data_IF_705634986737
#
_entry.id   IF_705634986737
#
_cell.length_a   1.000
_cell.length_b   1.000
_cell.length_c   1.000
_cell.angle_alpha   90.00
_cell.angle_beta   90.00
_cell.angle_gamma   90.00
#
_symmetry.space_group_name_H-M   'P 1'
#
loop_
_entity.id
_entity.type
_entity.pdbx_description
1 polymer ?
#
# COMPACT_ATOMS: atom_id res chain seq x y z
N UNK A 1 41.95 -28.93 -70.81
CA UNK A 1 41.99 -29.79 -69.65
C UNK A 1 41.97 -28.38 -68.55
N UNK A 2 40.54 -27.68 -68.61
CA UNK A 2 40.53 -28.56 -66.52
C UNK A 2 41.06 -27.29 -65.95
N UNK A 3 40.21 -26.63 -65.39
CA UNK A 3 39.17 -26.27 -64.70
C UNK A 3 38.74 -24.85 -63.73
N UNK A 4 37.46 -24.35 -64.14
CA UNK A 4 37.19 -23.40 -63.14
C UNK A 4 36.91 -23.68 -61.66
N UNK A 5 37.71 -23.00 -60.75
CA UNK A 5 36.47 -22.77 -59.43
C UNK A 5 36.55 -21.29 -59.19
N UNK A 6 35.65 -20.73 -59.20
CA UNK A 6 34.81 -19.65 -58.20
C UNK A 6 34.54 -20.48 -56.66
N UNK A 7 34.93 -19.47 -55.54
CA UNK A 7 34.03 -19.56 -54.77
C UNK A 7 34.12 -18.13 -54.29
N UNK A 8 33.12 -17.36 -53.56
CA UNK A 8 32.37 -17.67 -53.12
C UNK A 8 32.89 -16.87 -51.88
N UNK A 9 32.81 -15.61 -51.31
CA UNK A 9 32.05 -14.65 -50.40
C UNK A 9 31.16 -15.21 -49.27
N UNK A 10 31.54 -14.09 -48.22
CA UNK A 10 30.78 -13.95 -46.84
C UNK A 10 31.55 -14.84 -46.14
N UNK A 11 31.26 -14.25 -44.84
CA UNK A 11 32.23 -14.46 -43.73
C UNK A 11 32.58 -13.55 -42.71
N UNK A 12 32.25 -12.16 -42.75
CA UNK A 12 32.91 -11.06 -41.74
C UNK A 12 31.65 -10.39 -41.39
N UNK A 13 30.23 -10.85 -41.59
CA UNK A 13 28.98 -10.19 -41.28
C UNK A 13 28.31 -10.58 -40.33
N UNK A 14 28.62 -11.46 -39.21
CA UNK A 14 28.06 -11.84 -38.06
C UNK A 14 28.73 -11.68 -36.91
N UNK A 15 28.44 -10.49 -35.68
CA UNK A 15 27.68 -10.84 -34.59
C UNK A 15 29.34 -9.32 -33.78
N UNK A 16 28.92 -7.83 -34.83
CA UNK A 16 28.47 -7.06 -33.49
C UNK A 16 27.23 -7.27 -33.63
N UNK A 17 27.11 -7.41 -32.46
CA UNK A 17 25.44 -6.98 -31.62
C UNK A 17 25.08 -5.60 -31.26
N UNK A 18 24.86 -4.55 -31.92
CA UNK A 18 24.86 -3.26 -31.73
C UNK A 18 24.88 -3.33 -30.06
N UNK A 19 26.07 -2.64 -29.25
CA UNK A 19 26.29 -1.90 -27.97
C UNK A 19 25.63 -0.60 -28.27
N UNK A 20 24.32 -0.65 -27.66
CA UNK A 20 24.00 1.03 -27.55
C UNK A 20 25.02 1.89 -26.77
N UNK A 21 24.83 2.86 -27.64
CA UNK A 21 25.67 3.91 -26.70
C UNK A 21 25.15 4.40 -25.57
N UNK A 22 25.69 4.98 -24.44
CA UNK A 22 25.69 5.59 -23.38
C UNK A 22 24.54 6.36 -23.49
N UNK A 23 23.94 7.37 -24.36
CA UNK A 23 23.09 7.89 -24.54
C UNK A 23 21.81 7.56 -24.80
N UNK A 24 21.92 6.31 -25.43
CA UNK A 24 20.91 5.62 -25.97
C UNK A 24 20.45 4.82 -24.22
N UNK A 25 21.58 4.42 -23.78
CA UNK A 25 21.30 3.90 -22.35
C UNK A 25 20.79 4.54 -21.34
N UNK A 26 21.40 5.81 -21.49
CA UNK A 26 20.84 6.76 -20.41
C UNK A 26 18.99 6.89 -20.88
N UNK A 27 18.73 7.27 -22.36
CA UNK A 27 17.04 7.59 -22.60
C UNK A 27 16.47 6.19 -22.14
N UNK A 28 16.60 4.67 -22.53
CA UNK A 28 15.97 3.92 -22.39
C UNK A 28 16.07 3.48 -20.49
N UNK A 29 16.69 4.37 -19.41
CA UNK A 29 17.00 4.43 -18.27
C UNK A 29 15.92 5.61 -17.76
N UNK A 30 15.90 6.45 -18.54
CA UNK A 30 14.55 7.28 -18.67
C UNK A 30 13.42 7.02 -18.74
N UNK A 31 13.50 6.41 -19.99
CA UNK A 31 11.84 5.57 -20.20
C UNK A 31 11.55 4.63 -19.28
N UNK A 32 12.26 4.00 -18.77
CA UNK A 32 11.61 3.06 -17.41
C UNK A 32 10.80 3.24 -16.42
N UNK A 33 11.17 4.90 -15.50
CA UNK A 33 11.03 5.33 -14.71
C UNK A 33 9.77 6.86 -15.27
N UNK A 34 9.54 6.87 -16.77
CA UNK A 34 8.46 7.33 -16.82
C UNK A 34 6.88 7.19 -16.83
N UNK A 35 6.31 7.83 -15.73
CA UNK A 35 5.43 6.94 -14.93
C UNK A 35 4.37 8.10 -14.08
N UNK A 36 3.35 7.66 -13.64
CA UNK A 36 2.78 8.61 -12.79
C UNK A 36 3.18 8.22 -11.25
N UNK A 37 4.24 8.87 -11.13
CA UNK A 37 5.30 8.81 -9.91
C UNK A 37 4.45 9.74 -9.12
N UNK A 38 3.78 9.40 -8.06
CA UNK A 38 3.28 10.34 -7.37
C UNK A 38 2.07 11.54 -7.62
N UNK A 39 1.05 10.75 -8.60
CA UNK A 39 0.18 11.56 -9.52
C UNK A 39 -1.46 12.10 -8.72
N UNK A 40 -1.73 12.72 -9.03
CA UNK A 40 -2.63 13.22 -8.02
C UNK A 40 -3.69 13.88 -8.63
N UNK A 41 -3.91 13.74 -9.81
CA UNK A 41 -5.14 14.03 -11.14
C UNK A 41 -5.68 12.56 -11.44
N UNK A 42 -6.09 11.69 -11.26
CA UNK A 42 -6.50 10.29 -12.10
C UNK A 42 -8.02 10.89 -12.75
N UNK A 43 -8.42 10.23 -13.49
CA UNK A 43 -10.13 10.52 -14.71
C UNK A 43 -11.00 10.57 -13.65
N UNK A 44 -11.22 9.37 -13.07
CA UNK A 44 -12.32 8.77 -11.76
C UNK A 44 -12.37 9.92 -10.71
N UNK A 45 -10.91 10.44 -10.03
CA UNK A 45 -10.40 10.66 -8.40
C UNK A 45 -9.30 11.69 -8.72
N UNK A 46 -9.54 12.82 -7.97
CA UNK A 46 -8.08 13.89 -7.29
C UNK A 46 -8.20 13.47 -6.03
N UNK A 47 -6.74 13.15 -5.75
CA UNK A 47 -5.79 13.08 -4.39
C UNK A 47 -5.80 14.30 -4.06
N UNK A 48 -6.04 14.76 -2.90
CA UNK A 48 -6.38 16.52 -2.35
C UNK A 48 -5.07 16.42 -1.72
N UNK A 49 -4.22 15.18 -1.22
CA UNK A 49 -2.92 15.47 -0.02
C UNK A 49 -3.03 13.99 0.19
N UNK A 50 -2.01 13.89 0.98
CA UNK A 50 -1.66 12.39 1.61
C UNK A 50 -0.38 12.69 2.54
N UNK A 51 -0.37 12.40 3.27
CA UNK A 51 0.89 12.40 4.62
C UNK A 51 0.77 13.63 5.42
N UNK A 52 -0.51 14.17 5.54
CA UNK A 52 -0.46 14.87 6.07
C UNK A 52 -0.22 14.86 7.52
N UNK A 53 0.45 15.59 8.45
CA UNK A 53 1.48 15.77 9.59
C UNK A 53 0.39 16.96 10.70
N UNK A 54 -0.32 16.39 11.37
CA UNK A 54 -1.43 17.31 12.23
C UNK A 54 -0.39 17.12 13.77
N UNK A 55 -0.49 18.10 14.47
CA UNK A 55 0.31 18.10 15.34
C UNK A 55 -0.52 18.63 16.47
N UNK A 56 -0.16 18.33 18.14
CA UNK A 56 -1.10 18.57 18.65
C UNK A 56 0.68 19.40 19.92
N UNK A 57 1.03 20.37 20.32
CA UNK A 57 2.15 20.19 20.99
C UNK A 57 3.37 19.99 20.52
N UNK A 58 4.55 18.96 20.41
CA UNK A 58 5.44 18.45 19.96
C UNK A 58 5.35 17.04 19.27
N UNK A 59 3.84 16.52 19.47
CA UNK A 59 3.43 14.83 19.37
C UNK A 59 2.41 15.12 18.05
N UNK A 60 2.47 14.01 17.05
CA UNK A 60 1.48 14.07 16.23
C UNK A 60 0.27 13.27 16.35
N UNK A 61 -0.57 13.65 16.26
CA UNK A 61 -2.13 13.61 16.44
C UNK A 61 -2.72 12.27 15.99
N UNK A 62 -1.68 11.82 14.70
CA UNK A 62 -1.81 10.52 14.18
C UNK A 62 -1.91 9.61 14.69
N UNK A 63 -0.42 9.71 15.46
CA UNK A 63 0.38 8.91 16.21
C UNK A 63 -0.67 7.79 17.60
N UNK A 64 -1.56 8.85 18.36
CA UNK A 64 -2.71 8.70 19.26
C UNK A 64 -3.41 7.61 18.78
N UNK A 65 -3.98 7.15 16.98
CA UNK A 65 -4.76 6.40 16.73
C UNK A 65 -3.69 5.42 16.00
N UNK A 66 -2.60 4.92 16.17
CA UNK A 66 -1.71 3.88 15.72
C UNK A 66 -1.92 2.70 16.52
N UNK A 67 -1.45 1.38 16.07
CA UNK A 67 -1.14 0.00 16.51
C UNK A 67 -0.21 0.03 17.62
N UNK A 68 0.63 1.15 17.37
CA UNK A 68 1.62 1.04 18.85
C UNK A 68 0.89 1.90 20.20
N UNK A 69 0.02 2.91 19.81
CA UNK A 69 -0.65 3.52 20.73
C UNK A 69 -1.74 2.32 21.54
N UNK A 70 -1.86 1.70 20.16
CA UNK A 70 -3.34 0.06 21.17
C UNK A 70 -2.78 -0.18 22.24
N UNK A 71 -1.45 -0.40 21.57
CA UNK A 71 -0.41 -1.86 22.80
C UNK A 71 0.08 -0.74 23.77
N UNK A 72 0.49 -0.02 23.61
CA UNK A 72 0.90 1.06 24.96
C UNK A 72 -0.96 0.87 25.81
N UNK A 73 -1.58 0.72 25.46
CA UNK A 73 -3.22 0.82 26.21
C UNK A 73 -3.32 -0.13 27.05
N UNK A 74 -3.05 -1.33 25.65
CA UNK A 74 -3.28 -2.70 26.47
C UNK A 74 -2.21 -2.46 27.12
N UNK A 75 -1.13 -2.54 27.28
CA UNK A 75 -0.18 -2.77 28.34
C UNK A 75 -0.50 -2.29 29.76
N UNK A 76 -0.92 -0.66 29.89
CA UNK A 76 -1.37 0.13 30.82
C UNK A 76 -2.69 -0.54 31.71
N UNK A 77 -3.56 -1.46 30.93
CA UNK A 77 -4.66 -1.59 30.92
C UNK A 77 -4.09 -3.28 31.65
N UNK A 78 -3.34 -3.82 31.13
CA UNK A 78 -3.24 -5.15 31.39
C UNK A 78 -1.99 -5.33 33.14
N UNK A 79 -1.12 -4.21 33.21
CA UNK A 79 -0.97 -4.08 34.80
C UNK A 79 -1.65 -3.92 35.42
N UNK A 80 -2.69 -3.07 34.87
CA UNK A 80 -3.20 -2.72 36.27
C UNK A 80 -4.57 -4.07 36.72
N UNK A 81 -4.52 -4.71 35.82
CA UNK A 81 -5.57 -6.03 35.72
C UNK A 81 -4.52 -6.88 36.92
N UNK A 82 -2.99 -7.20 36.67
CA UNK A 82 -2.15 -7.62 36.96
C UNK A 82 -2.92 -7.46 38.34
N UNK A 83 -1.93 -6.08 38.69
CA UNK A 83 -1.98 -5.38 40.21
C UNK A 83 -3.33 -5.93 41.51
N UNK A 84 -4.57 -6.15 40.35
CA UNK A 84 -6.15 -6.22 40.84
C UNK A 84 -6.43 -7.70 41.23
N UNK A 85 -5.03 -8.57 40.31
CA UNK A 85 -5.67 -9.93 40.54
C UNK A 85 -4.49 -10.79 41.16
N UNK A 86 -3.71 -10.26 41.10
CA UNK A 86 -2.30 -10.60 41.99
C UNK A 86 -1.47 -11.91 40.55
N UNK A 87 -2.18 -11.72 40.02
CA UNK A 87 -1.15 -12.74 38.15
C UNK A 87 -1.66 -11.89 37.20
N UNK A 88 -0.82 -12.47 36.10
CA UNK A 88 -0.73 -11.81 34.50
C UNK A 88 -1.93 -12.34 33.80
N UNK A 89 -2.62 -11.56 33.78
CA UNK A 89 -3.94 -12.58 33.09
C UNK A 89 -3.71 -12.79 31.28
N UNK A 90 -2.72 -11.83 31.25
CA UNK A 90 -2.29 -12.51 29.60
C UNK A 90 -1.21 -13.63 29.37
N UNK A 91 -0.71 -13.74 30.67
CA UNK A 91 0.20 -14.96 30.70
C UNK A 91 1.76 -13.91 30.73
N UNK A 92 2.86 -14.80 29.99
CA UNK A 92 4.21 -14.06 30.49
C UNK A 92 4.79 -13.34 29.22
N UNK A 93 4.02 -13.74 28.08
CA UNK A 93 4.68 -12.94 26.78
C UNK A 93 4.17 -10.87 26.87
N UNK A 94 5.51 -10.15 26.46
CA UNK A 94 5.29 -9.19 26.64
C UNK A 94 4.52 -8.96 25.50
N UNK A 95 3.59 -7.91 26.02
CA UNK A 95 2.53 -6.84 25.30
C UNK A 95 2.36 -7.07 23.61
N UNK A 96 3.73 -6.84 23.58
CA UNK A 96 3.96 -6.10 22.04
C UNK A 96 3.69 -7.57 21.06
N UNK A 97 4.45 -9.19 22.00
CA UNK A 97 4.84 -10.33 21.00
C UNK A 97 2.88 -11.23 21.00
N UNK A 98 2.09 -10.17 21.48
CA UNK A 98 1.03 -11.24 21.51
C UNK A 98 0.26 -10.93 20.35
N UNK A 99 0.16 -12.06 19.62
CA UNK A 99 -0.86 -12.25 18.29
C UNK A 99 -2.12 -11.73 18.43
N UNK A 100 -2.73 -11.06 17.39
CA UNK A 100 -3.65 -10.47 17.56
C UNK A 100 -4.90 -11.84 17.24
N UNK A 101 -4.75 -12.94 17.01
CA UNK A 101 -5.33 -14.13 17.06
C UNK A 101 -5.59 -15.07 18.96
N UNK A 102 -4.48 -14.50 19.37
CA UNK A 102 -4.14 -14.16 21.04
C UNK A 102 -5.54 -13.57 21.07
N UNK A 103 -5.55 -12.37 21.25
CA UNK A 103 -6.36 -11.15 21.76
C UNK A 103 -7.40 -11.75 21.71
N UNK A 104 -7.80 -11.97 19.89
CA UNK A 104 -9.49 -12.11 19.75
C UNK A 104 -9.41 -13.33 20.77
N UNK A 105 -8.84 -14.69 21.17
CA UNK A 105 -9.32 -15.86 21.96
C UNK A 105 -9.31 -15.65 23.51
N UNK A 106 -8.18 -14.36 23.69
CA UNK A 106 -8.38 -13.88 24.95
C UNK A 106 -9.89 -13.05 25.12
N UNK A 107 -10.16 -12.19 24.03
CA UNK A 107 -11.85 -11.58 24.12
C UNK A 107 -12.90 -12.20 24.24
N UNK A 108 -12.65 -13.63 23.89
CA UNK A 108 -13.67 -14.73 23.94
C UNK A 108 -14.01 -15.09 25.32
N UNK A 109 -13.26 -15.31 26.21
CA UNK A 109 -12.96 -15.84 27.22
C UNK A 109 -14.23 -15.50 28.27
N UNK A 110 -14.02 -14.21 27.97
CA UNK A 110 -14.57 -13.21 29.16
C UNK A 110 -13.15 -13.62 30.48
N UNK A 111 -13.61 -12.40 31.24
CA UNK A 111 -12.60 -12.39 32.64
C UNK A 111 -11.62 -11.81 32.30
N UNK A 112 -10.29 -11.43 33.19
CA UNK A 112 -9.74 -10.16 33.67
C UNK A 112 -8.93 -9.47 32.49
N UNK A 113 -8.85 -10.62 31.50
CA UNK A 113 -7.81 -10.43 30.26
C UNK A 113 -8.52 -9.97 29.23
N UNK A 114 -10.13 -10.32 29.09
CA UNK A 114 -10.88 -9.54 28.48
C UNK A 114 -11.65 -8.60 28.67
N UNK A 115 -11.23 -7.84 30.30
CA UNK A 115 -11.88 -6.92 30.46
C UNK A 115 -10.71 -6.04 30.13
N UNK A 116 -9.36 -6.05 30.17
CA UNK A 116 -8.49 -5.60 30.13
C UNK A 116 -8.20 -5.01 28.64
N UNK A 117 -8.72 -5.98 27.50
CA UNK A 117 -8.83 -5.78 26.04
C UNK A 117 -9.95 -4.84 26.18
N UNK A 118 -11.07 -4.81 26.45
CA UNK A 118 -12.01 -4.02 25.95
C UNK A 118 -12.08 -2.79 26.79
N UNK A 119 -11.11 -2.37 27.76
CA UNK A 119 -11.10 -0.57 28.57
C UNK A 119 -9.85 -0.38 27.37
N UNK A 120 -8.94 -1.01 26.33
CA UNK A 120 -8.05 -0.67 25.86
C UNK A 120 -8.76 -0.24 24.58
N UNK A 121 -9.72 -1.06 24.12
CA UNK A 121 -10.67 -0.73 23.27
C UNK A 121 -11.14 0.56 22.92
N UNK A 122 -12.05 0.98 24.48
CA UNK A 122 -12.64 2.18 24.83
C UNK A 122 -11.72 3.20 24.75
N UNK A 123 -10.55 3.04 25.13
CA UNK A 123 -9.38 3.90 25.09
C UNK A 123 -8.72 4.30 23.98
N UNK A 124 -8.97 3.42 22.65
CA UNK A 124 -8.69 3.45 21.55
C UNK A 124 -9.66 3.91 20.67
N UNK A 125 -10.67 3.79 20.73
CA UNK A 125 -12.31 4.46 20.12
C UNK A 125 -11.78 6.04 20.34
N UNK A 126 -12.11 6.03 21.74
CA UNK A 126 -11.97 7.58 22.37
C UNK A 126 -10.68 8.02 21.38
N UNK A 127 -9.56 8.20 21.01
CA UNK A 127 -8.65 8.48 20.70
C UNK A 127 -8.89 8.45 19.12
N UNK A 128 -9.35 7.26 18.52
CA UNK A 128 -9.25 7.29 17.04
C UNK A 128 -10.59 8.21 16.66
N UNK A 129 -12.02 8.67 17.14
CA UNK A 129 -12.73 9.60 17.20
C UNK A 129 -12.15 10.53 16.99
N UNK A 130 -10.70 10.90 18.10
CA UNK A 130 -10.57 12.17 18.14
C UNK A 130 -9.59 12.81 17.54
N UNK A 131 -8.89 11.77 16.93
CA UNK A 131 -8.23 11.77 15.80
C UNK A 131 -8.78 12.30 14.38
N UNK A 132 -10.07 11.52 14.17
CA UNK A 132 -10.66 11.51 13.05
C UNK A 132 -11.70 12.82 13.11
N UNK A 133 -11.61 13.40 13.99
CA UNK A 133 -12.13 14.73 14.23
C UNK A 133 -10.96 16.06 14.38
N UNK A 134 -9.69 15.58 14.80
CA UNK A 134 -9.19 16.24 14.29
C UNK A 134 -8.47 16.83 12.41
N UNK A 135 -8.30 15.38 11.90
CA UNK A 135 -8.19 15.53 10.55
C UNK A 135 -9.27 16.16 9.57
N UNK A 136 -10.63 15.89 9.85
CA UNK A 136 -11.67 16.74 9.21
C UNK A 136 -11.88 18.15 9.69
N UNK A 137 -11.19 18.77 10.73
CA UNK A 137 -11.33 19.95 10.89
C UNK A 137 -9.88 20.65 9.64
N UNK A 138 -9.10 19.74 9.51
CA UNK A 138 -8.15 20.62 8.56
C UNK A 138 -8.54 20.89 6.91
N UNK A 139 -7.96 22.08 6.45
CA UNK A 139 -8.41 22.33 5.03
C UNK A 139 -8.88 21.19 4.53
N UNK A 140 -7.98 20.81 3.93
CA UNK A 140 -7.89 19.61 2.84
C UNK A 140 -8.82 18.32 3.18
N UNK A 141 -9.10 18.27 4.44
CA UNK A 141 -10.24 17.35 4.76
C UNK A 141 -11.67 17.77 4.61
N UNK A 142 -11.53 19.17 4.42
CA UNK A 142 -12.77 19.76 4.72
C UNK A 142 -14.21 18.93 3.98
N UNK A 143 -15.35 18.56 4.19
CA UNK A 143 -16.34 17.55 3.62
C UNK A 143 -16.36 16.75 2.95
N UNK A 144 -15.04 16.30 3.92
CA UNK A 144 -15.15 14.40 3.53
C UNK A 144 -16.14 14.12 4.10
N UNK A 145 -17.02 12.43 3.91
CA UNK A 145 -18.39 12.34 4.15
C UNK A 145 -17.62 10.84 4.28
N UNK A 146 -16.77 9.92 4.07
CA UNK A 146 -16.41 9.02 4.58
C UNK A 146 -14.88 8.60 4.90
N UNK A 147 -14.43 8.19 5.57
CA UNK A 147 -13.09 7.43 5.98
C UNK A 147 -13.02 6.42 6.16
N UNK A 148 -12.05 5.89 5.39
CA UNK A 148 -12.01 3.90 5.55
C UNK A 148 -10.76 3.83 6.61
N UNK A 149 -10.83 2.88 6.96
CA UNK A 149 -9.52 2.67 7.87
C UNK A 149 -9.23 1.38 7.90
N UNK A 150 -8.20 1.19 7.16
CA UNK A 150 -6.85 0.73 6.68
C UNK A 150 -6.14 -0.46 7.50
N UNK A 151 -5.09 -0.60 7.14
CA UNK A 151 -3.96 -1.94 7.72
C UNK A 151 -4.75 -2.41 8.73
N UNK A 152 -3.43 -3.12 9.56
CA UNK A 152 -4.00 -4.62 10.02
C UNK A 152 -4.79 -4.13 10.96
N UNK A 153 -4.67 -3.29 11.87
CA UNK A 153 -5.95 -3.28 13.18
C UNK A 153 -6.89 -3.79 12.70
N UNK A 154 -7.48 -3.41 12.09
CA UNK A 154 -9.11 -3.67 11.71
C UNK A 154 -9.63 -5.04 11.13
N UNK A 155 -8.47 -6.26 10.92
CA UNK A 155 -8.74 -7.72 10.67
C UNK A 155 -8.76 -8.40 12.06
N UNK A 156 -8.14 -8.01 13.38
CA UNK A 156 -8.57 -8.39 14.57
C UNK A 156 -9.95 -7.98 14.80
N UNK A 157 -10.68 -9.30 15.90
CA UNK A 157 -12.33 -8.63 16.01
C UNK A 157 -11.87 -7.68 17.52
N UNK A 158 -11.01 -7.64 18.02
CA UNK A 158 -10.48 -6.05 18.86
C UNK A 158 -10.33 -5.02 17.95
N UNK A 159 -9.54 -4.94 16.76
CA UNK A 159 -9.70 -3.60 16.09
C UNK A 159 -10.98 -2.82 15.33
N UNK A 160 -11.66 -4.31 14.72
CA UNK A 160 -12.96 -4.18 14.20
C UNK A 160 -14.25 -3.45 15.30
N UNK A 161 -14.19 -3.94 16.59
CA UNK A 161 -14.75 -3.65 17.73
C UNK A 161 -14.51 -1.86 18.04
N UNK A 162 -13.48 -1.71 18.20
CA UNK A 162 -12.63 -0.57 18.66
C UNK A 162 -12.88 0.54 17.18
N UNK A 163 -13.20 0.28 16.12
CA UNK A 163 -13.49 1.44 14.93
C UNK A 163 -14.76 1.23 14.85
N UNK A 164 -15.85 0.06 14.96
CA UNK A 164 -16.79 0.59 15.76
C UNK A 164 -17.41 1.31 17.00
N UNK A 165 -16.42 1.28 17.59
CA UNK A 165 -17.01 2.06 18.75
C UNK A 165 -16.34 3.78 18.50
N UNK A 166 -15.57 3.81 17.97
CA UNK A 166 -14.88 4.95 17.30
C UNK A 166 -16.30 6.03 16.23
N UNK A 167 -16.82 4.78 15.55
CA UNK A 167 -17.91 5.23 14.75
C UNK A 167 -19.10 5.71 15.65
N UNK A 168 -19.52 5.03 16.69
CA UNK A 168 -20.46 5.15 17.46
C UNK A 168 -20.61 6.55 18.47
N UNK A 169 -19.11 7.00 18.99
CA UNK A 169 -18.58 8.36 18.86
C UNK A 169 -18.81 9.51 18.44
N UNK A 170 -18.47 9.31 17.18
CA UNK A 170 -18.48 10.18 16.26
C UNK A 170 -19.85 10.55 16.00
N UNK A 171 -21.22 9.79 15.86
CA UNK A 171 -22.40 9.74 15.45
C UNK A 171 -22.89 10.19 17.05
N UNK A 172 -22.73 9.84 18.15
CA UNK A 172 -23.01 10.45 19.02
C UNK A 172 -23.09 12.40 19.20
N UNK A 173 -21.69 12.61 18.79
CA UNK A 173 -21.02 14.19 18.72
C UNK A 173 -21.33 14.77 17.32
N UNK A 174 -22.73 14.05 16.68
CA UNK A 174 -22.80 14.10 15.70
C UNK A 174 -22.17 15.04 14.17
N UNK A 175 -20.83 14.39 14.31
CA UNK A 175 -19.73 14.53 13.23
C UNK A 175 -20.21 14.11 12.00
N UNK A 176 -20.98 14.50 11.01
CA UNK A 176 -21.57 14.34 9.64
C UNK A 176 -20.07 13.27 8.63
N UNK A 177 -19.65 12.16 9.33
CA UNK A 177 -19.10 11.33 8.90
C UNK A 177 -19.08 10.26 9.04
N UNK A 178 -18.99 9.34 7.77
CA UNK A 178 -19.37 7.48 8.29
C UNK A 178 -17.56 7.06 8.43
N UNK A 179 -17.27 5.92 9.11
CA UNK A 179 -16.35 5.06 9.00
C UNK A 179 -16.86 3.87 8.47
N UNK A 180 -15.63 3.03 7.65
CA UNK A 180 -15.73 2.08 6.79
C UNK A 180 -14.61 1.26 7.39
N UNK A 181 -14.26 0.11 7.32
CA UNK A 181 -12.84 -0.60 7.23
C UNK A 181 -12.99 -0.86 5.94
N UNK A 182 -11.25 -1.38 5.42
CA UNK A 182 -11.24 -1.62 3.66
C UNK A 182 -11.92 -2.54 3.55
N UNK A 183 -12.43 -3.05 2.04
CA UNK A 183 -13.35 -4.11 1.81
C UNK A 183 -11.99 -5.30 1.63
N UNK A 184 -10.80 -4.59 0.94
CA UNK A 184 -9.62 -6.07 0.78
C UNK A 184 -9.39 -6.29 1.57
N UNK A 185 -8.43 -7.77 2.14
CA UNK A 185 -7.51 -8.04 2.95
C UNK A 185 -6.44 -6.87 3.20
N UNK A 186 -5.81 -6.45 4.64
CA UNK A 186 -5.05 -5.56 4.81
C UNK A 186 -3.67 -5.05 3.97
N UNK A 187 -3.08 -6.67 3.83
CA UNK A 187 -2.48 -6.96 3.12
C UNK A 187 -2.48 -6.92 1.44
N UNK A 188 -3.04 -6.70 0.95
CA UNK A 188 -3.71 -6.76 -0.44
C UNK A 188 -4.33 -5.40 -0.42
N UNK A 189 -4.56 -4.43 0.26
CA UNK A 189 -4.95 -3.08 -0.41
C UNK A 189 -3.66 -2.22 -1.11
N UNK A 190 -2.94 -2.39 -0.19
CA UNK A 190 -1.52 -1.84 -0.96
C UNK A 190 -1.25 -2.03 -1.97
N UNK A 191 -1.76 -3.26 -2.86
CA UNK A 191 -1.02 -3.97 -3.81
C UNK A 191 -2.32 -3.48 -4.98
N UNK A 192 -3.77 -3.98 -4.39
CA UNK A 192 -4.79 -3.60 -5.43
C UNK A 192 -5.00 -2.48 -6.06
N UNK A 193 -4.65 -0.98 -5.07
CA UNK A 193 -4.16 0.24 -5.81
C UNK A 193 -4.45 0.50 -6.80
N UNK A 194 -3.08 0.14 -7.13
CA UNK A 194 -2.49 -0.14 -8.30
C UNK A 194 -3.10 0.02 -9.70
N UNK A 195 -4.64 -1.02 -9.86
CA UNK A 195 -4.80 -0.87 -10.90
C UNK A 195 -6.01 0.26 -11.39
N UNK A 196 -5.78 1.30 -10.43
CA UNK A 196 -6.22 2.54 -10.91
C UNK A 196 -5.37 4.03 -11.23
N UNK A 197 -3.83 3.19 -11.08
CA UNK A 197 -3.00 4.12 -11.40
C UNK A 197 -2.20 3.42 -12.67
N UNK A 198 -2.17 2.27 -12.94
CA UNK A 198 -1.44 1.48 -13.64
C UNK A 198 -1.71 2.21 -15.31
N UNK A 199 -1.06 2.07 -16.48
CA UNK A 199 -1.94 2.98 -17.63
C UNK A 199 -2.66 1.86 -18.50
N UNK A 200 -4.42 2.65 -17.98
CA UNK A 200 -5.14 1.90 -18.82
C UNK A 200 -5.11 0.86 -20.28
N UNK A 201 -4.09 1.57 -21.15
CA UNK A 201 -3.34 1.33 -22.64
C UNK A 201 -2.69 -0.25 -22.39
N UNK A 202 -2.04 -0.45 -21.02
CA UNK A 202 -1.87 -1.73 -21.04
C UNK A 202 -2.59 -2.67 -20.13
N UNK A 203 -2.78 -2.25 -19.46
CA UNK A 203 -4.24 -2.88 -18.61
C UNK A 203 -5.02 -3.34 -19.69
N UNK A 204 -5.49 -2.81 -20.74
CA UNK A 204 -5.99 -3.99 -22.16
C UNK A 204 -5.66 -5.39 -22.87
N UNK A 205 -4.00 -4.93 -22.38
CA UNK A 205 -3.65 -6.44 -23.37
C UNK A 205 -3.22 -7.35 -22.42
N UNK A 206 -3.05 -7.20 -20.92
CA UNK A 206 -2.73 -7.87 -20.02
C UNK A 206 -3.55 -8.59 -18.78
N UNK A 207 -3.56 -9.31 -18.35
CA UNK A 207 -4.37 -9.85 -17.19
C UNK A 207 -3.91 -9.56 -15.97
N UNK A 208 -2.89 -9.23 -15.22
CA UNK A 208 -2.33 -9.25 -14.11
C UNK A 208 -0.90 -7.81 -14.54
N UNK A 209 -0.81 -7.22 -12.97
CA UNK A 209 0.25 -6.47 -13.04
C UNK A 209 0.82 -7.10 -11.75
N UNK A 210 2.43 -6.89 -11.83
CA UNK A 210 2.92 -6.49 -10.47
C UNK A 210 2.94 -5.80 -9.63
N UNK A 211 2.73 -6.12 -8.51
CA UNK A 211 2.50 -5.22 -7.28
C UNK A 211 3.47 -5.36 -5.85
N UNK A 212 3.86 -3.79 -5.51
CA UNK A 212 5.21 -4.10 -4.17
C UNK A 212 4.32 -3.11 -3.00
N UNK A 213 3.68 -3.50 -1.98
CA UNK A 213 3.70 -2.90 -0.79
C UNK A 213 4.95 -2.59 0.32
N UNK A 214 5.63 -1.58 0.32
CA UNK A 214 6.87 -1.46 1.16
C UNK A 214 5.96 -0.83 2.16
N UNK A 215 6.64 -1.65 3.68
CA UNK A 215 6.30 -0.63 4.64
C UNK A 215 7.41 -0.88 5.93
N UNK A 216 7.23 -0.02 7.18
CA UNK A 216 8.31 0.30 8.04
C UNK A 216 8.41 -1.18 8.77
N UNK A 217 7.78 -2.30 8.64
CA UNK A 217 8.19 -3.57 9.05
C UNK A 217 8.03 -4.60 8.45
N UNK A 218 7.27 -4.44 7.26
CA UNK A 218 7.10 -5.66 6.02
C UNK A 218 6.84 -5.13 4.93
N UNK A 219 7.80 -6.27 3.54
CA UNK A 219 7.12 -6.16 2.44
C UNK A 219 6.47 -7.00 2.01
N UNK A 220 5.56 -6.67 0.98
CA UNK A 220 4.42 -7.42 0.08
C UNK A 220 4.74 -7.64 -1.34
N UNK A 221 4.61 -8.46 -1.76
CA UNK A 221 5.02 -8.36 -3.38
C UNK A 221 3.85 -9.09 -4.07
N UNK A 222 2.80 -8.89 -4.80
CA UNK A 222 2.05 -9.70 -5.37
C UNK A 222 1.55 -9.16 -6.92
N UNK A 223 0.89 -10.52 -7.55
CA UNK A 223 0.47 -10.58 -8.78
C UNK A 223 -1.50 -10.45 -8.72
N UNK A 224 -1.31 -9.04 -8.74
CA UNK A 224 -2.77 -8.26 -8.82
C UNK A 224 -3.34 -8.46 -10.44
N UNK A 225 -4.63 -9.32 -10.64
CA UNK A 225 -5.60 -9.84 -11.42
C UNK A 225 -6.49 -8.09 -11.91
N UNK A 226 -6.27 -7.76 -12.68
CA UNK A 226 -7.31 -6.59 -12.76
C UNK A 226 -8.83 -6.87 -12.96
N UNK A 227 -9.05 -8.27 -13.93
CA UNK A 227 -10.68 -8.40 -13.96
C UNK A 227 -10.95 -7.02 -15.22
N UNK A 228 -9.89 -5.74 -15.85
CA UNK A 228 -10.77 -5.24 -16.43
C UNK A 228 -11.66 -5.66 -18.11
N UNK A 229 -11.42 -5.88 -18.33
CA UNK A 229 -12.62 -6.64 -19.37
C UNK A 229 -13.73 -7.05 -18.98
N UNK A 230 -13.94 -7.68 -17.80
CA UNK A 230 -15.79 -8.41 -17.33
C UNK A 230 -15.76 -7.37 -16.14
N UNK A 231 -15.30 -6.49 -15.91
CA UNK A 231 -15.31 -5.53 -14.31
C UNK A 231 -14.54 -3.91 -14.69
N UNK A 232 -15.32 -3.09 -15.70
CA UNK A 232 -14.29 -2.23 -16.11
C UNK A 232 -14.35 -1.02 -14.90
N UNK A 233 -14.65 -1.07 -13.96
CA UNK A 233 -14.58 -0.44 -12.45
C UNK A 233 -13.28 -0.88 -11.65
N UNK A 234 -12.99 -2.08 -12.34
CA UNK A 234 -12.00 -2.95 -11.39
C UNK A 234 -12.08 -3.47 -9.67
N UNK A 235 -13.66 -3.76 -8.94
CA UNK A 235 -14.32 -3.62 -8.63
C UNK A 235 -13.75 -4.96 -7.81
N UNK A 236 -13.35 -5.95 -9.23
CA UNK A 236 -13.06 -7.60 -8.98
C UNK A 236 -11.37 -7.57 -8.82
N UNK A 237 -11.05 -6.72 -8.78
CA UNK A 237 -9.44 -6.53 -8.67
C UNK A 237 -9.26 -7.74 -7.53
N UNK A 238 -8.16 -8.36 -7.52
CA UNK A 238 -7.54 -9.39 -6.72
C UNK A 238 -6.07 -9.70 -6.85
N UNK A 239 -5.61 -10.06 -5.51
CA UNK A 239 -4.06 -10.58 -5.28
C UNK A 239 -4.25 -12.46 -5.63
N UNK A 240 -4.34 -12.90 -6.85
CA UNK A 240 -4.09 -14.47 -7.01
C UNK A 240 -2.76 -15.10 -6.35
N UNK A 241 -1.53 -14.30 -6.13
CA UNK A 241 -0.41 -14.68 -5.59
C UNK A 241 0.36 -13.31 -4.42
N UNK A 242 0.48 -14.10 -3.24
CA UNK A 242 1.56 -12.84 -2.54
C UNK A 242 2.45 -13.45 -1.69
N UNK A 243 3.39 -12.15 -1.51
CA UNK A 243 4.44 -13.29 -0.87
C UNK A 243 4.99 -11.78 0.30
N UNK A 244 4.90 -12.33 1.46
CA UNK A 244 5.33 -11.31 1.97
C UNK A 244 6.84 -11.59 3.18
N UNK A 245 7.63 -10.83 2.72
CA UNK A 245 8.43 -10.45 4.65
C UNK A 245 8.89 -9.51 4.94
N UNK A 246 8.65 -10.45 6.53
CA UNK A 246 9.16 -9.32 7.85
C UNK A 246 10.34 -8.92 7.89
N UNK A 247 10.71 -7.85 6.98
CA UNK A 247 12.26 -7.68 6.92
C UNK A 247 12.73 -6.75 8.17
N UNK A 248 11.91 -6.18 9.20
CA UNK A 248 12.54 -5.38 10.39
C UNK A 248 13.00 -6.28 11.23
N UNK A 249 12.72 -7.99 11.52
CA UNK A 249 13.54 -8.73 12.14
C UNK A 249 14.59 -9.18 11.69
N UNK A 250 15.04 -8.78 10.92
CA UNK A 250 16.38 -9.14 9.78
C UNK A 250 17.54 -7.76 9.39
N UNK A 251 17.33 -6.79 10.13
CA UNK A 251 17.60 -5.58 9.90
C UNK A 251 18.10 -5.58 8.78
N UNK A 252 17.80 -5.26 7.48
CA UNK A 252 18.98 -5.02 6.29
C UNK A 252 18.86 -4.08 5.79
N UNK A 253 20.23 -3.86 5.36
CA UNK A 253 20.44 -2.63 4.43
C UNK A 253 19.72 -2.35 3.14
N UNK A 254 19.51 -0.83 2.81
CA UNK A 254 18.59 -0.68 1.92
C UNK A 254 18.67 -1.12 0.60
N UNK A 255 20.24 -1.80 -0.17
CA UNK A 255 20.72 -2.58 -0.74
C UNK A 255 19.97 -3.85 -0.68
N UNK A 256 19.49 -4.79 0.29
CA UNK A 256 19.86 -6.01 0.82
C UNK A 256 17.67 -6.05 0.50
N UNK A 257 17.26 -5.22 1.35
CA UNK A 257 15.96 -4.86 1.02
C UNK A 257 15.34 -4.84 -0.35
N UNK A 258 16.32 -4.09 -0.81
CA UNK A 258 15.33 -3.68 -2.67
C UNK A 258 15.96 -5.18 -3.09
N UNK A 259 17.24 -6.12 -3.29
CA UNK A 259 17.19 -7.34 -3.87
C UNK A 259 16.24 -8.53 -2.93
N UNK A 260 15.80 -8.16 -1.92
CA UNK A 260 14.74 -9.29 -1.14
C UNK A 260 13.65 -8.78 -1.88
N UNK A 261 13.50 -7.73 -2.41
CA UNK A 261 11.56 -7.38 -3.47
C UNK A 261 12.10 -8.12 -4.52
N UNK A 262 13.40 -7.94 -5.05
CA UNK A 262 13.43 -8.52 -6.60
C UNK A 262 13.53 -10.45 -6.34
N UNK A 263 13.76 -10.68 -5.51
CA UNK A 263 13.85 -12.20 -5.38
C UNK A 263 12.10 -12.42 -4.97
N UNK A 264 11.39 -11.61 -4.39
CA UNK A 264 9.81 -11.78 -4.50
C UNK A 264 9.19 -11.57 -5.49
N UNK A 265 9.68 -10.98 -6.59
CA UNK A 265 8.94 -10.51 -7.54
C UNK A 265 9.41 -11.40 -8.50
N UNK A 266 10.95 -12.04 -8.72
CA UNK A 266 11.07 -13.34 -9.92
C UNK A 266 10.47 -14.16 -9.22
N UNK A 267 10.33 -14.52 -8.37
CA UNK A 267 9.25 -15.60 -7.89
C UNK A 267 7.46 -15.95 -8.07
N UNK A 268 7.21 -14.57 -7.90
CA UNK A 268 6.12 -14.28 -8.71
C UNK A 268 6.03 -14.67 -9.94
N UNK A 269 6.67 -13.93 -10.79
CA UNK A 269 6.87 -14.24 -11.88
C UNK A 269 7.01 -15.59 -12.91
N UNK A 270 7.33 -16.25 -11.70
CA UNK A 270 7.72 -18.13 -12.41
C UNK A 270 6.50 -18.80 -12.02
N UNK A 271 5.70 -17.96 -10.52
CA UNK A 271 4.12 -18.33 -10.82
C UNK A 271 3.86 -17.86 -12.05
N UNK A 272 3.57 -16.95 -12.01
CA UNK A 272 2.71 -16.52 -13.64
C UNK A 272 2.99 -17.00 -14.62
N UNK A 273 3.94 -17.24 -14.92
CA UNK A 273 4.35 -18.39 -16.13
C UNK A 273 4.17 -19.84 -16.47
N UNK A 274 3.78 -20.25 -15.36
CA UNK A 274 3.90 -21.60 -15.08
C UNK A 274 1.83 -21.99 -14.93
N UNK A 275 1.44 -20.47 -14.48
CA UNK A 275 -0.08 -20.47 -14.62
C UNK A 275 -0.90 -20.12 -15.82
N UNK A 276 0.15 -19.63 -17.34
CA UNK A 276 -0.20 -18.96 -18.06
C UNK A 276 -0.87 -17.44 -17.67
N UNK A 277 -0.15 -16.71 -16.67
CA UNK A 277 -1.40 -15.65 -16.11
C UNK A 277 0.06 -14.30 -16.89
N UNK A 278 -0.97 -13.44 -18.05
CA UNK A 278 0.03 -12.41 -18.73
C UNK A 278 0.16 -11.51 -17.79
N UNK A 279 1.20 -11.00 -17.25
CA UNK A 279 1.43 -10.38 -16.65
C UNK A 279 2.08 -9.31 -17.14
N UNK A 280 1.80 -7.63 -17.10
CA UNK A 280 2.28 -6.58 -18.32
C UNK A 280 3.28 -6.40 -16.95
N UNK A 281 4.16 -6.10 -18.24
CA UNK A 281 5.84 -5.45 -18.11
C UNK A 281 5.51 -4.18 -17.14
N UNK A 282 4.91 -4.20 -16.31
CA UNK A 282 5.28 -2.95 -14.83
C UNK A 282 4.74 -3.28 -13.96
N UNK A 283 5.57 -2.84 -12.73
CA UNK A 283 5.47 -2.55 -10.98
C UNK A 283 5.36 -1.55 -10.58
N UNK A 284 3.83 -1.39 -9.74
CA UNK A 284 3.60 -0.57 -8.83
C UNK A 284 4.08 -0.61 -7.55
N UNK A 285 4.55 0.61 -6.84
CA UNK A 285 5.32 0.10 -5.78
C UNK A 285 4.90 1.46 -4.50
N UNK A 286 4.36 0.74 -3.69
CA UNK A 286 3.98 1.76 -2.68
C UNK A 286 4.70 1.69 -1.53
N UNK A 287 4.99 2.81 -0.94
CA UNK A 287 5.73 3.23 -0.36
C UNK A 287 5.67 4.71 0.35
N UNK A 288 6.23 3.88 2.01
CA UNK A 288 5.94 5.18 2.92
C UNK A 288 6.44 6.79 2.28
N UNK A 289 6.28 7.56 2.45
CA UNK A 289 7.02 9.05 2.23
C UNK A 289 6.37 10.02 1.32
N UNK A 290 7.01 11.53 0.76
CA UNK A 290 6.44 11.90 -0.23
C UNK A 290 7.47 11.70 -1.69
N UNK A 291 6.34 11.20 -2.12
CA UNK A 291 6.91 10.91 -3.69
C UNK A 291 6.69 11.84 -4.85
N UNK A 292 7.81 12.08 -5.28
CA UNK A 292 8.00 13.13 -6.27
C UNK A 292 7.48 12.59 -7.63
N UNK A 293 7.31 14.01 -8.56
CA UNK A 293 6.70 13.38 -9.77
C UNK A 293 8.06 12.31 -10.65
N UNK A 294 9.27 13.16 -10.40
CA UNK A 294 10.52 12.11 -11.21
C UNK A 294 10.78 10.38 -10.72
N UNK A 295 9.90 10.40 -9.15
CA UNK A 295 10.16 8.95 -9.24
C UNK A 295 11.29 8.88 -7.77
N UNK A 296 11.68 10.22 -7.65
CA UNK A 296 12.15 10.27 -6.10
C UNK A 296 11.08 10.57 -5.36
N UNK A 297 11.98 10.27 -3.56
CA UNK A 297 11.55 10.42 -2.21
C UNK A 297 12.07 11.78 -1.23
N UNK A 298 11.23 12.52 -0.98
CA UNK A 298 11.60 14.00 -0.70
C UNK A 298 11.83 13.64 1.06
N UNK A 299 11.07 12.81 1.72
CA UNK A 299 10.88 12.70 3.23
C UNK A 299 9.90 11.28 3.30
N UNK A 300 9.58 11.06 4.87
CA UNK A 300 8.86 10.41 5.40
C UNK A 300 9.18 8.99 5.28
N UNK A 301 10.65 8.70 4.96
CA UNK A 301 11.08 6.94 4.97
C UNK A 301 11.91 6.57 6.68
N UNK A 302 11.75 6.95 7.38
CA UNK A 302 12.28 7.08 9.12
C UNK A 302 12.38 5.98 9.53
N UNK A 303 11.70 4.90 9.04
CA UNK A 303 10.46 3.69 9.17
C UNK A 303 11.31 2.41 8.41
N UNK A 304 11.98 2.93 7.34
CA UNK A 304 12.86 2.12 6.33
C UNK A 304 14.03 2.02 6.43
N UNK A 305 15.05 0.97 5.89
CA UNK A 305 16.52 0.30 6.47
C UNK A 305 17.17 1.16 5.25
N UNK A 306 17.93 2.39 6.11
CA UNK A 306 18.96 3.41 5.15
C UNK A 306 18.18 5.08 5.02
N UNK A 307 18.76 5.49 3.98
CA UNK A 307 18.32 6.73 3.75
C UNK A 307 17.83 6.64 2.35
N UNK A 308 16.46 6.73 2.21
CA UNK A 308 15.36 6.49 0.20
C UNK A 308 15.58 7.91 0.26
N UNK A 309 15.84 9.13 0.98
CA UNK A 309 15.89 10.67 0.67
C UNK A 309 17.34 11.00 -0.53
N UNK A 310 18.44 10.02 -0.16
CA UNK A 310 19.82 10.38 -0.63
C UNK A 310 19.52 10.58 -2.24
N UNK A 311 20.04 11.87 -2.36
CA UNK A 311 19.74 11.95 -4.20
C UNK A 311 20.56 11.01 -5.07
N UNK A 312 21.15 10.22 -4.58
CA UNK A 312 21.88 9.12 -5.15
C UNK A 312 21.33 7.82 -5.80
N UNK A 313 20.28 7.88 -4.88
CA UNK A 313 18.96 6.67 -4.81
C UNK A 313 17.85 6.97 -5.74
N UNK A 314 17.34 5.69 -6.14
CA UNK A 314 16.09 5.89 -6.88
C UNK A 314 15.47 4.77 -7.11
N UNK A 315 14.43 4.13 -6.01
CA UNK A 315 14.06 2.65 -6.55
C UNK A 315 13.74 2.40 -8.13
N UNK A 316 12.56 3.04 -8.44
CA UNK A 316 12.45 2.85 -9.55
C UNK A 316 13.39 2.58 -10.46
N UNK A 317 14.44 3.34 -10.56
CA UNK A 317 15.57 2.96 -11.51
C UNK A 317 16.23 1.84 -10.96
N UNK A 318 16.46 1.47 -10.18
CA UNK A 318 17.09 0.36 -9.21
C UNK A 318 16.19 -1.22 -9.39
N UNK A 319 15.15 -0.72 -9.09
CA UNK A 319 14.02 -2.15 -9.53
C UNK A 319 14.30 -2.20 -11.30
N UNK A 320 14.31 -0.92 -12.20
CA UNK A 320 14.23 -1.62 -13.79
C UNK A 320 15.45 -2.04 -13.98
N UNK A 321 16.39 -2.05 -13.35
CA UNK A 321 18.14 -1.89 -13.54
C UNK A 321 18.22 -3.45 -13.09
N UNK A 322 17.91 -4.14 -12.01
CA UNK A 322 17.50 -5.30 -11.61
C UNK A 322 16.32 -6.58 -12.40
N UNK A 323 15.55 -5.92 -12.92
CA UNK A 323 14.21 -6.13 -13.47
C UNK A 323 14.07 -5.79 -14.77
N UNK A 324 14.80 -5.75 -15.81
CA UNK A 324 15.11 -5.01 -17.13
C UNK A 324 13.86 -5.29 -17.88
N UNK A 325 13.27 -6.77 -17.63
CA UNK A 325 12.15 -7.13 -18.94
C UNK A 325 11.13 -8.03 -17.93
N UNK A 326 9.99 -8.09 -18.10
CA UNK A 326 8.57 -8.86 -18.01
C UNK A 326 8.07 -9.05 -19.35
N UNK A 327 8.07 -10.58 -19.44
CA UNK A 327 8.33 -11.40 -20.45
C UNK A 327 8.65 -10.24 -21.85
N UNK A 328 8.12 -10.17 -22.63
CA UNK A 328 8.85 -9.66 -23.66
C UNK A 328 9.26 -8.43 -23.58
N UNK A 329 8.16 -7.41 -22.63
CA UNK A 329 8.32 -5.89 -22.61
C UNK A 329 9.60 -5.41 -21.95
N UNK A 330 9.67 -4.30 -22.05
CA UNK A 330 10.95 -3.56 -20.73
C UNK A 330 9.95 -3.19 -19.68
N UNK A 331 10.02 -3.37 -18.54
CA UNK A 331 9.60 -3.03 -17.29
C UNK A 331 9.70 -1.72 -17.05
N UNK A 332 8.43 -1.28 -16.83
CA UNK A 332 8.26 -0.02 -16.35
C UNK A 332 7.92 0.26 -14.89
N UNK A 333 8.34 1.03 -13.71
CA UNK A 333 8.10 1.12 -12.34
C UNK A 333 7.87 2.23 -12.11
N UNK A 334 6.34 2.32 -11.39
CA UNK A 334 6.10 3.20 -10.96
C UNK A 334 5.85 3.45 -9.22
N UNK A 335 5.92 4.52 -8.94
CA UNK A 335 6.01 4.96 -7.13
C UNK A 335 5.14 5.89 -6.67
N UNK A 336 4.44 5.23 -5.60
CA UNK A 336 3.22 6.27 -4.68
C UNK A 336 3.13 5.88 -3.18
N UNK A 337 2.92 6.75 -2.71
CA UNK A 337 2.86 6.82 -1.78
C UNK A 337 1.23 5.41 -1.35
N UNK A 338 2.01 4.81 0.04
CA UNK A 338 1.54 3.57 0.62
C UNK A 338 -0.15 3.71 1.06
N UNK A 339 -0.33 5.00 1.50
CA UNK A 339 -1.85 5.07 1.97
C UNK A 339 -2.46 6.07 0.56
N UNK A 340 -2.03 6.27 0.05
CA UNK A 340 -2.66 6.60 -1.39
C UNK A 340 -3.25 5.31 -2.50
N UNK A 341 -2.29 4.64 -2.29
CA UNK A 341 -2.52 3.42 -2.74
C UNK A 341 -3.56 2.36 -2.24
N UNK A 342 -3.30 2.17 -1.06
CA UNK A 342 -4.46 1.53 0.16
C UNK A 342 -5.68 2.04 -0.40
N UNK A 343 -5.64 3.68 -0.28
CA UNK A 343 -7.02 4.27 0.24
C UNK A 343 -7.95 4.01 -1.74
N UNK A 344 -7.03 3.88 -3.11
CA UNK A 344 -7.46 3.52 -4.07
C UNK A 344 -7.86 2.21 -4.65
N UNK A 345 -7.47 1.23 -3.31
CA UNK A 345 -8.38 -0.26 -3.27
C UNK A 345 -10.18 0.15 -3.06
N UNK A 346 -10.06 1.13 -2.35
CA UNK A 346 -11.55 1.72 -2.39
C UNK A 346 -12.58 2.34 -3.16
N UNK A 347 -12.00 2.43 -4.01
CA UNK A 347 -12.01 3.87 -5.41
C UNK A 347 -13.92 3.35 -5.87
N UNK A 348 -13.80 2.29 -6.25
CA UNK A 348 -15.06 1.26 -6.74
C UNK A 348 -16.29 1.32 -5.72
N UNK A 349 -15.79 1.45 -4.52
CA UNK A 349 -17.10 1.36 -3.34
C UNK A 349 -17.03 2.58 -2.55
N UNK A 350 -16.62 3.84 -3.26
CA UNK A 350 -16.61 5.16 -2.42
C UNK A 350 -17.55 6.24 -3.32
N UNK A 351 -17.45 6.10 -4.18
CA UNK A 351 -18.23 6.79 -5.87
C UNK A 351 -20.07 7.38 -5.38
N UNK A 352 -20.33 7.15 -4.35
CA UNK A 352 -21.55 7.28 -3.97
C UNK A 352 -21.36 8.95 -3.02
N UNK A 353 -20.33 9.40 -2.13
CA UNK A 353 -19.38 10.52 -1.70
C UNK A 353 -18.45 11.22 -2.69
N UNK A 354 -18.85 12.42 -2.66
CA UNK A 354 -17.66 13.17 -2.89
C UNK A 354 -16.61 13.45 -2.87
N UNK A 355 -16.15 13.55 -1.27
CA UNK A 355 -15.21 13.48 -0.86
C UNK A 355 -14.98 12.17 0.53
N UNK A 356 -13.61 12.02 0.12
CA UNK A 356 -13.75 10.46 1.31
C UNK A 356 -11.99 10.55 1.41
N UNK A 357 -11.80 9.92 1.98
CA UNK A 357 -10.53 9.66 3.15
C UNK A 357 -9.80 7.96 3.38
N UNK A 358 -8.60 8.06 3.76
CA UNK A 358 -8.21 6.77 4.40
C UNK A 358 -7.14 7.34 5.66
N UNK A 359 -7.71 6.46 6.49
CA UNK A 359 -6.42 6.55 7.64
C UNK A 359 -5.96 4.87 7.58
N UNK A 360 -4.57 5.18 7.53
CA UNK A 360 -3.88 3.56 7.39
C UNK A 360 -3.33 3.53 8.83
N UNK A 361 -3.65 2.20 9.62
CA UNK A 361 -3.63 1.99 11.18
C UNK A 361 -2.49 1.11 10.68
N UNK A 362 -1.21 1.70 11.02
CA UNK A 362 0.08 0.50 10.89
C UNK A 362 1.02 0.86 12.10
N UNK A 363 2.54 0.98 12.28
CA UNK A 363 3.74 1.03 13.30
C UNK A 363 3.07 3.11 13.21
N UNK A 364 2.80 3.55 12.39
CA UNK A 364 2.26 4.97 12.69
C UNK A 364 0.71 5.10 11.89
N UNK A 365 0.13 6.25 11.69
CA UNK A 365 -0.91 6.68 10.73
C UNK A 365 -0.38 7.02 9.45
N UNK A 366 -0.78 6.62 8.37
CA UNK A 366 -0.77 7.13 7.21
C UNK A 366 -2.01 7.43 6.16
N UNK A 367 -2.12 9.20 5.82
CA UNK A 367 -3.95 9.17 5.64
C UNK A 367 -3.69 9.69 4.13
N UNK A 368 -4.87 10.20 3.58
CA UNK A 368 -5.04 10.74 1.89
C UNK A 368 -5.91 11.01 2.19
N UNK A 369 -6.37 11.72 1.42
CA UNK A 369 -7.72 12.77 0.77
C UNK A 369 -8.16 12.35 -0.61
N UNK A 370 -9.65 12.43 -0.67
CA UNK A 370 -9.95 12.16 -2.04
C UNK A 370 -11.23 12.81 -2.56
N UNK A 371 -11.13 13.50 -3.87
CA UNK A 371 -12.60 14.04 -4.25
C UNK A 371 -12.61 13.19 -5.63
N UNK A 372 -13.94 12.56 -5.77
CA UNK A 372 -14.28 11.81 -6.67
C UNK A 372 -14.74 13.09 -7.81
N UNK A 373 -14.02 12.70 -9.18
CA UNK A 373 -14.97 13.32 -10.22
C UNK A 373 -16.54 13.48 -10.02
N UNK A 374 -17.28 14.19 -10.86
CA UNK A 374 -18.59 14.04 -10.77
C UNK A 374 -18.77 13.56 -12.28
N UNK A 375 -19.90 12.33 -11.38
CA UNK A 375 -20.25 11.36 -12.58
C UNK A 375 -21.46 12.43 -13.51
N UNK A 376 -21.09 13.07 -14.44
CA UNK A 376 -22.01 13.47 -15.52
C UNK A 376 -23.29 11.79 -15.68
N UNK A 377 -24.24 12.53 -15.01
CA UNK A 377 -25.15 11.50 -15.10
C UNK A 377 -25.34 11.41 -16.76
N UNK A 378 -24.87 10.77 -17.44
CA UNK A 378 -25.74 10.46 -18.74
C UNK A 378 -27.04 9.80 -18.55
N UNK A 379 -27.97 10.56 -18.45
CA UNK A 379 -29.37 10.76 -18.40
C UNK A 379 -29.52 9.46 -20.37
N UNK A 380 -29.81 8.36 -19.47
CA UNK A 380 -30.40 7.42 -20.93
C UNK A 380 -32.05 7.89 -21.27
N UNK A 381 -32.11 8.57 -21.51
CA UNK A 381 -33.35 8.88 -21.94
C UNK A 381 -33.72 7.68 -22.67
N UNK A 382 -34.28 6.93 -22.54
CA UNK A 382 -35.36 5.62 -23.09
C UNK A 382 -35.73 6.42 -24.40
N UNK A 383 -35.48 5.92 -25.45
CA UNK A 383 -36.24 5.65 -26.40
C UNK A 383 -36.19 4.12 -26.72
#
# INVERSE_FOLDING_TARGET
MASKDKKDEDGSTRKKADRLSDKELKAQRDLCVLGPHGELALPSVSIDGYSLELREGDEFVGDNASRTAFRHMLDAWRKLYTDMAGKDPMGSKPTQEIGKQRLDELLERDGPAAAAIRAAQDDYALQLAHVTKRFLKHKTWKGVKRVIVGGGFHQSEVGEQAINAAAKLLAKDKVPVELRTLHHHADDGGLVGWVHLAPTALLQSYDAILAVDIGGTNVRCGIVVTHLHKTPDMSKAEVVRREKWGHASEDPKRDELVGGIVDMLEKLLAYADKHGIRVAPFIGVACPGLICEDGSIAGGTQNLPGNWESMRFHLPRDLCDRLPTIGDGRTQVCLHNDAVVQGLSELPFTQDVKRWAVLTVGTGLGNATYTNAETTKTTSAAK
#
